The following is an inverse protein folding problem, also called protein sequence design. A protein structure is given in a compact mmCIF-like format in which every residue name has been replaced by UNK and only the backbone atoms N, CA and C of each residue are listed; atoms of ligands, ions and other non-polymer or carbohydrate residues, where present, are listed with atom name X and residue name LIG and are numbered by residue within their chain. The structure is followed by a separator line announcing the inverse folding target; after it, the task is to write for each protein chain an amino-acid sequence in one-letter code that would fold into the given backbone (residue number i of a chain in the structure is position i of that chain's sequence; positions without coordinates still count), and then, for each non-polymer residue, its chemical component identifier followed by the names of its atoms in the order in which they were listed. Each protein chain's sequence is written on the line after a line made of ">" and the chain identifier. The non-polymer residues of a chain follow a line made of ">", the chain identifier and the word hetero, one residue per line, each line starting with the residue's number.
data_IF_673551981047
#
_entry.id   IF_673551981047
#
_cell.length_a   1.000
_cell.length_b   1.000
_cell.length_c   1.000
_cell.angle_alpha   90.00
_cell.angle_beta   90.00
_cell.angle_gamma   90.00
#
_symmetry.space_group_name_H-M   'P 1'
#
loop_
_entity.id
_entity.type
_entity.pdbx_description
1 polymer ?
#
# COMPACT_ATOMS: atom_id res chain seq x y z
N UNK A 1 -41.12 1.75 24.76
CA UNK A 1 -41.37 0.69 23.16
C UNK A 1 -39.94 0.84 23.34
N UNK A 2 -39.19 -0.13 23.81
CA UNK A 2 -37.86 -0.56 23.93
C UNK A 2 -37.54 -1.29 22.36
N UNK A 3 -36.29 -0.81 21.48
CA UNK A 3 -36.21 -1.22 20.14
C UNK A 3 -34.98 -2.34 21.12
N UNK A 4 -34.91 -3.36 21.00
CA UNK A 4 -33.34 -4.47 20.87
C UNK A 4 -32.96 -4.86 19.42
N UNK A 5 -32.19 -4.51 19.39
CA UNK A 5 -31.23 -4.47 17.56
C UNK A 5 -30.03 -5.40 17.80
N UNK A 6 -30.52 -6.93 18.00
CA UNK A 6 -29.27 -8.07 17.62
C UNK A 6 -29.11 -7.63 16.35
N UNK A 7 -27.71 -7.94 15.95
CA UNK A 7 -26.75 -7.94 14.50
C UNK A 7 -26.28 -9.55 15.12
N UNK A 8 -27.10 -9.88 13.89
CA UNK A 8 -26.14 -11.36 13.18
C UNK A 8 -25.59 -10.91 11.74
N UNK A 9 -23.87 -10.97 11.90
CA UNK A 9 -23.22 -11.68 10.45
C UNK A 9 -23.62 -12.13 9.50
N UNK A 10 -24.41 -11.55 8.81
CA UNK A 10 -24.00 -12.38 6.77
C UNK A 10 -24.47 -10.90 6.04
N UNK A 11 -23.69 -11.10 4.85
CA UNK A 11 -23.76 -10.35 3.96
C UNK A 11 -25.40 -9.82 3.29
N UNK A 12 -25.44 -8.86 3.08
CA UNK A 12 -26.89 -8.40 1.84
C UNK A 12 -26.61 -6.78 1.95
N UNK A 13 -26.60 -6.07 1.19
CA UNK A 13 -26.83 -4.73 0.67
C UNK A 13 -28.31 -4.22 0.94
N UNK A 14 -27.73 -3.31 2.09
CA UNK A 14 -29.76 -2.28 2.98
C UNK A 14 -29.32 -1.10 1.96
N UNK A 15 -30.80 -1.57 1.31
CA UNK A 15 -31.27 -0.03 0.51
C UNK A 15 -32.26 0.82 1.72
N UNK A 16 -32.45 1.52 1.79
CA UNK A 16 -33.17 2.32 2.58
C UNK A 16 -33.87 3.00 1.43
N UNK A 17 -35.39 2.59 1.49
CA UNK A 17 -36.04 3.95 0.52
C UNK A 17 -36.77 4.46 1.77
N UNK A 18 -36.80 5.80 1.83
CA UNK A 18 -37.47 7.03 2.39
C UNK A 18 -38.63 7.49 1.43
N UNK A 19 -39.91 6.83 1.81
CA UNK A 19 -40.83 7.95 1.29
C UNK A 19 -41.84 8.76 2.40
N UNK A 20 -41.32 10.28 1.31
CA UNK A 20 -41.71 11.67 1.82
C UNK A 20 -43.27 11.11 1.27
N UNK A 21 -44.07 11.64 2.38
CA UNK A 21 -45.63 11.83 1.63
C UNK A 21 -45.64 13.25 1.69
N UNK A 22 -45.53 14.02 0.21
CA UNK A 22 -45.97 15.38 0.21
C UNK A 22 -47.08 15.93 -0.20
N UNK A 23 -48.46 15.93 0.33
CA UNK A 23 -49.64 16.48 0.08
C UNK A 23 -49.38 18.04 0.13
N UNK A 24 -49.61 18.87 -1.15
CA UNK A 24 -50.36 20.19 -1.47
C UNK A 24 -50.09 20.59 -2.79
N UNK A 25 -51.23 21.10 -3.20
CA UNK A 25 -51.45 21.26 -4.97
C UNK A 25 -50.37 22.38 -5.17
N UNK A 26 -50.25 22.61 -6.94
CA UNK A 26 -49.61 23.40 -7.45
C UNK A 26 -50.13 24.86 -7.80
N UNK A 27 -49.44 25.90 -7.59
CA UNK A 27 -49.48 27.37 -7.61
C UNK A 27 -47.92 27.73 -8.90
N UNK A 28 -48.72 28.31 -9.95
CA UNK A 28 -48.04 28.69 -11.21
C UNK A 28 -48.07 30.41 -11.14
N UNK A 29 -47.04 31.03 -11.41
CA UNK A 29 -46.63 32.35 -11.59
C UNK A 29 -45.44 32.08 -12.45
N UNK A 30 -45.57 33.12 -13.60
CA UNK A 30 -44.16 33.21 -14.50
C UNK A 30 -43.49 34.71 -13.72
N UNK A 31 -42.63 34.85 -15.14
CA UNK A 31 -42.28 36.23 -15.65
C UNK A 31 -40.41 36.31 -14.75
N UNK A 32 -39.49 36.00 -15.99
CA UNK A 32 -38.60 37.45 -16.70
C UNK A 32 -38.73 38.44 -14.86
N UNK A 33 -36.46 38.81 -15.11
CA UNK A 33 -35.95 39.85 -14.88
C UNK A 33 -34.79 40.18 -14.94
N UNK A 34 -33.85 41.02 -15.91
CA UNK A 34 -32.24 41.24 -15.75
C UNK A 34 -31.79 41.89 -14.03
N UNK A 35 -30.70 41.18 -14.15
CA UNK A 35 -30.21 42.41 -12.82
C UNK A 35 -28.74 42.42 -13.06
N UNK A 36 -29.28 44.30 -13.33
CA UNK A 36 -28.10 44.83 -13.36
C UNK A 36 -26.89 44.89 -11.91
N UNK A 37 -25.92 45.17 -12.41
CA UNK A 37 -24.53 45.60 -11.07
C UNK A 37 -24.97 46.69 -10.24
N UNK A 38 -24.31 46.69 -9.01
CA UNK A 38 -23.79 47.76 -8.11
C UNK A 38 -23.47 46.94 -6.81
N UNK A 39 -22.53 48.05 -6.28
CA UNK A 39 -21.37 48.02 -6.13
C UNK A 39 -20.66 47.44 -4.45
N UNK A 40 -18.53 47.65 -4.79
CA UNK A 40 -18.31 47.30 -3.45
C UNK A 40 -18.15 48.28 -2.46
N UNK A 41 -18.09 47.84 -0.83
CA UNK A 41 -17.99 48.39 0.09
C UNK A 41 -16.54 48.47 0.70
N UNK A 42 -16.03 49.20 0.88
CA UNK A 42 -14.51 49.06 1.69
C UNK A 42 -14.83 49.01 3.04
N UNK A 43 -14.58 47.98 4.30
CA UNK A 43 -14.60 48.15 5.34
C UNK A 43 -13.15 48.40 6.20
N UNK A 44 -12.14 49.56 6.09
CA UNK A 44 -10.98 49.67 6.93
C UNK A 44 -11.60 49.68 8.64
N UNK A 45 -10.72 48.76 9.28
CA UNK A 45 -10.94 48.71 10.91
C UNK A 45 -9.42 49.05 11.17
N UNK A 46 -9.35 50.12 11.61
CA UNK A 46 -8.31 50.32 12.79
C UNK A 46 -8.29 49.23 14.20
N UNK A 47 -7.13 49.10 14.66
CA UNK A 47 -7.42 48.20 15.94
C UNK A 47 -6.36 49.12 16.93
N UNK A 48 -7.06 49.80 17.71
CA UNK A 48 -5.95 50.52 18.79
C UNK A 48 -5.97 49.59 20.04
N UNK A 49 -4.76 49.19 20.47
CA UNK A 49 -4.72 48.75 21.68
C UNK A 49 -3.93 49.10 22.81
N UNK A 50 -4.59 49.08 24.26
CA UNK A 50 -3.90 49.49 25.14
C UNK A 50 -3.49 48.93 26.06
N UNK A 51 -1.81 49.23 26.12
CA UNK A 51 -1.30 48.93 27.26
C UNK A 51 -1.58 48.43 28.46
N UNK A 52 -1.29 47.22 28.92
CA UNK A 52 -1.41 46.39 30.79
C UNK A 52 -0.25 46.44 31.30
N UNK A 53 0.38 47.20 32.17
CA UNK A 53 1.00 47.40 33.85
C UNK A 53 1.63 45.78 33.84
N UNK A 54 3.03 45.88 34.47
CA UNK A 54 3.56 45.05 35.07
C UNK A 54 3.09 45.43 36.68
N UNK A 55 2.99 43.89 37.21
CA UNK A 55 2.80 43.32 38.92
C UNK A 55 3.96 42.52 39.10
N UNK A 56 5.13 42.85 39.88
CA UNK A 56 5.72 41.75 40.44
C UNK A 56 4.71 40.98 41.64
N UNK A 57 5.28 39.75 42.39
CA UNK A 57 4.75 39.66 43.73
C UNK A 57 6.18 39.16 44.11
N UNK A 58 6.15 39.26 45.63
CA UNK A 58 7.30 39.15 46.55
C UNK A 58 7.57 37.58 46.94
N UNK A 59 8.78 37.58 48.02
CA UNK A 59 9.35 36.21 48.25
C UNK A 59 8.25 35.72 49.48
N UNK A 60 7.82 34.70 49.57
CA UNK A 60 7.12 33.96 50.87
C UNK A 60 8.17 32.61 51.13
N UNK A 61 8.56 32.71 52.43
CA UNK A 61 9.42 31.70 53.16
C UNK A 61 8.71 30.11 53.16
N UNK A 62 9.41 29.51 53.04
CA UNK A 62 9.33 27.93 53.40
C UNK A 62 8.50 27.72 55.00
N UNK A 63 7.31 26.63 54.73
CA UNK A 63 7.17 25.36 55.69
C UNK A 63 6.77 24.33 55.39
N UNK A 64 7.21 23.18 55.97
CA UNK A 64 6.81 21.90 55.44
C UNK A 64 6.08 21.46 55.16
N UNK A 65 5.15 20.93 54.32
CA UNK A 65 3.89 20.20 53.52
C UNK A 65 3.98 18.35 54.55
N UNK A 66 2.56 18.56 54.71
CA UNK A 66 2.60 17.31 55.29
C UNK A 66 2.50 15.99 54.26
N UNK A 67 3.26 14.72 54.12
CA UNK A 67 3.03 13.86 52.92
C UNK A 67 1.34 13.28 53.34
N UNK A 68 0.70 13.59 52.20
CA UNK A 68 -0.48 12.92 51.91
C UNK A 68 -0.43 11.79 50.70
N UNK A 69 -0.28 10.58 50.96
CA UNK A 69 -1.12 9.38 49.60
C UNK A 69 -2.20 9.96 49.08
N UNK A 70 -2.12 10.36 48.03
CA UNK A 70 -3.14 10.23 46.87
C UNK A 70 -3.09 10.48 45.50
N UNK A 71 -1.82 9.63 45.33
CA UNK A 71 -2.11 9.13 43.75
C UNK A 71 -3.13 8.19 43.41
N UNK A 72 -4.73 9.14 43.12
CA UNK A 72 -5.21 8.28 42.25
C UNK A 72 -5.50 9.22 40.99
N UNK A 73 -5.25 8.89 40.16
CA UNK A 73 -4.85 9.54 38.65
C UNK A 73 -6.47 9.90 38.38
N UNK A 74 -7.15 11.08 38.23
CA UNK A 74 -7.65 11.24 37.36
C UNK A 74 -8.43 11.01 36.11
N UNK A 75 -8.33 9.34 35.66
CA UNK A 75 -8.44 8.96 34.21
C UNK A 75 -10.44 9.76 33.77
N UNK A 76 -10.10 10.13 33.01
CA UNK A 76 -11.56 10.95 32.41
C UNK A 76 -12.52 9.44 32.32
N UNK A 77 -13.56 9.50 32.15
CA UNK A 77 -14.10 8.47 32.09
C UNK A 77 -14.35 8.19 30.66
N UNK A 78 -14.23 6.40 30.44
CA UNK A 78 -14.66 6.12 29.53
C UNK A 78 -15.62 6.33 28.58
N UNK A 79 -16.48 6.89 29.00
CA UNK A 79 -17.48 7.70 28.07
C UNK A 79 -17.28 8.95 27.47
N UNK A 80 -16.42 9.68 28.32
CA UNK A 80 -15.87 11.21 27.48
C UNK A 80 -14.57 10.57 26.79
N UNK A 81 -13.70 10.30 26.51
CA UNK A 81 -12.71 9.42 25.70
C UNK A 81 -13.42 8.37 24.60
N UNK A 82 -14.55 7.76 24.33
CA UNK A 82 -15.53 7.69 23.25
C UNK A 82 -15.99 8.88 22.81
N UNK A 83 -16.81 9.82 23.41
CA UNK A 83 -17.02 10.75 23.20
C UNK A 83 -16.52 12.16 22.46
N UNK A 84 -14.89 12.15 22.50
CA UNK A 84 -13.66 12.77 22.36
C UNK A 84 -12.97 12.21 20.81
N UNK A 85 -13.00 10.80 20.61
CA UNK A 85 -12.53 9.86 19.60
C UNK A 85 -14.08 10.05 18.44
N UNK A 86 -14.85 9.87 19.13
CA UNK A 86 -16.23 9.70 18.40
C UNK A 86 -16.11 10.97 17.59
N UNK A 87 -16.58 12.43 18.25
CA UNK A 87 -15.96 13.69 17.55
C UNK A 87 -15.10 13.91 16.79
N UNK A 88 -13.42 13.38 16.79
CA UNK A 88 -12.49 13.45 16.28
C UNK A 88 -12.85 12.97 14.90
N UNK A 89 -13.49 11.91 14.75
CA UNK A 89 -13.57 10.89 13.46
C UNK A 89 -14.70 11.44 12.53
N UNK A 90 -15.99 11.85 13.29
CA UNK A 90 -16.51 12.79 12.34
C UNK A 90 -16.62 14.31 11.74
N UNK A 91 -15.41 15.04 12.57
CA UNK A 91 -15.14 16.05 12.30
C UNK A 91 -14.68 16.20 11.08
N UNK A 92 -15.59 16.86 9.90
CA UNK A 92 -14.65 17.52 8.82
C UNK A 92 -13.43 17.83 8.94
N UNK A 93 -13.63 19.06 9.84
CA UNK A 93 -12.46 19.99 9.76
C UNK A 93 -10.98 19.96 9.38
N UNK A 94 -10.02 20.41 8.89
CA UNK A 94 -8.14 20.03 9.10
C UNK A 94 -8.34 20.18 10.12
N UNK A 95 -7.55 18.88 10.40
CA UNK A 95 -6.21 18.82 11.70
C UNK A 95 -5.34 19.74 11.97
N UNK A 96 -5.35 21.32 12.14
CA UNK A 96 -4.37 22.19 12.51
C UNK A 96 -3.79 22.55 13.24
N UNK A 97 -3.98 21.15 14.20
CA UNK A 97 -2.69 21.01 15.36
C UNK A 97 -2.13 19.95 15.46
N UNK A 98 -1.48 19.22 16.00
CA UNK A 98 -0.63 18.25 16.42
C UNK A 98 -1.85 17.31 17.28
N UNK A 99 -2.39 18.16 18.16
CA UNK A 99 -3.23 17.24 18.75
C UNK A 99 -4.48 17.08 18.66
N UNK A 100 -5.11 17.26 17.59
CA UNK A 100 -6.36 17.27 16.49
C UNK A 100 -5.65 15.61 15.88
N UNK A 101 -4.32 16.08 15.23
CA UNK A 101 -3.78 15.02 14.22
C UNK A 101 -3.77 13.47 15.07
N UNK A 102 -2.84 13.76 16.25
CA UNK A 102 -3.42 12.62 16.88
C UNK A 102 -4.47 11.85 17.63
N UNK A 103 -5.59 12.80 17.89
CA UNK A 103 -6.97 12.58 18.20
C UNK A 103 -7.53 11.72 17.28
N UNK A 104 -7.46 12.34 15.88
CA UNK A 104 -8.03 11.82 14.65
C UNK A 104 -7.27 10.27 14.20
N UNK A 105 -5.66 10.14 14.72
CA UNK A 105 -5.07 8.63 14.66
C UNK A 105 -6.04 7.72 15.02
N UNK A 106 -6.19 8.00 16.65
CA UNK A 106 -6.57 7.49 17.64
C UNK A 106 -7.96 6.80 17.39
N UNK A 107 -8.81 7.77 17.00
CA UNK A 107 -10.33 7.69 16.21
C UNK A 107 -10.20 6.44 15.54
N UNK A 108 -8.98 5.91 14.32
CA UNK A 108 -9.45 5.37 13.38
C UNK A 108 -8.43 4.27 13.96
N UNK A 109 -8.10 4.28 14.88
CA UNK A 109 -7.80 2.70 15.35
C UNK A 109 -5.61 2.73 15.35
N UNK A 110 -5.21 3.46 14.93
CA UNK A 110 -3.79 3.83 14.67
C UNK A 110 -2.85 4.10 16.13
N UNK A 111 -1.93 3.44 16.45
CA UNK A 111 -1.14 3.49 17.70
C UNK A 111 -1.02 5.15 17.97
N UNK A 112 -0.83 5.49 19.01
CA UNK A 112 -0.92 6.73 20.11
C UNK A 112 0.10 7.62 19.86
N UNK A 113 1.26 7.07 19.32
CA UNK A 113 2.38 7.91 18.54
C UNK A 113 2.13 8.60 16.82
N UNK A 114 1.16 7.89 16.27
CA UNK A 114 0.38 8.36 14.94
C UNK A 114 0.00 9.37 14.92
N UNK A 115 -0.28 10.16 13.76
CA UNK A 115 -0.76 11.07 13.62
C UNK A 115 -1.67 11.15 11.79
N UNK A 116 -2.92 11.69 11.68
CA UNK A 116 -3.62 11.67 10.87
C UNK A 116 -3.81 13.66 10.13
N UNK A 117 -3.18 13.69 9.15
CA UNK A 117 -3.49 15.10 8.78
C UNK A 117 -4.37 14.74 7.67
N UNK A 118 -5.30 15.84 7.93
CA UNK A 118 -6.95 16.07 7.46
C UNK A 118 -6.38 17.38 6.93
N UNK A 119 -6.66 17.43 5.56
CA UNK A 119 -6.86 18.49 4.88
C UNK A 119 -8.50 18.73 4.20
N UNK A 120 -8.84 20.15 3.88
CA UNK A 120 -9.82 19.96 3.48
C UNK A 120 -9.82 20.74 2.20
N UNK A 121 -10.07 20.07 0.94
CA UNK A 121 -10.10 20.88 -0.30
C UNK A 121 -11.22 21.51 -0.99
N UNK A 122 -11.49 22.61 -1.19
CA UNK A 122 -12.44 23.02 -2.07
C UNK A 122 -12.54 23.09 -3.63
N UNK A 123 -13.13 22.07 -4.34
CA UNK A 123 -12.77 22.03 -5.97
C UNK A 123 -13.99 22.14 -6.29
N UNK A 124 -14.47 22.89 -7.04
CA UNK A 124 -15.87 23.20 -8.02
C UNK A 124 -16.53 23.20 -6.79
N UNK A 125 -16.68 24.19 -6.00
CA UNK A 125 -17.88 24.21 -4.58
C UNK A 125 -17.97 23.33 -3.93
N UNK A 126 -17.48 21.91 -4.37
CA UNK A 126 -17.56 20.79 -3.61
C UNK A 126 -16.55 20.73 -2.64
N UNK A 127 -17.17 20.24 -0.85
CA UNK A 127 -15.54 20.25 -0.37
C UNK A 127 -14.75 18.41 -0.19
N UNK A 128 -13.85 18.04 -0.10
CA UNK A 128 -13.44 16.80 -0.26
C UNK A 128 -12.27 17.10 0.89
N UNK A 129 -12.34 15.65 1.64
CA UNK A 129 -11.57 15.60 2.75
C UNK A 129 -10.74 14.55 2.03
N UNK A 130 -8.81 14.95 2.72
CA UNK A 130 -7.83 14.26 2.19
C UNK A 130 -7.26 13.77 3.56
N UNK A 131 -6.67 12.35 3.63
CA UNK A 131 -6.18 12.07 5.23
C UNK A 131 -5.02 11.70 4.83
N UNK A 132 -3.74 11.87 5.70
CA UNK A 132 -1.97 11.84 5.48
C UNK A 132 -2.02 10.75 6.83
N UNK A 133 -2.11 9.99 6.85
CA UNK A 133 -1.23 9.11 8.20
C UNK A 133 0.00 9.29 7.93
N UNK A 134 0.80 9.66 9.49
CA UNK A 134 2.18 9.49 9.74
C UNK A 134 2.45 8.58 10.76
N UNK A 135 3.32 8.07 10.73
CA UNK A 135 4.17 7.09 11.66
C UNK A 135 4.41 8.29 13.18
N UNK A 136 4.80 9.16 12.75
CA UNK A 136 5.45 9.80 13.09
C UNK A 136 5.17 11.27 13.46
N UNK A 137 5.95 12.37 13.95
CA UNK A 137 5.67 13.95 13.33
C UNK A 137 5.70 14.10 12.12
N UNK A 138 4.95 14.98 11.74
CA UNK A 138 4.83 15.11 10.09
C UNK A 138 6.63 16.01 9.60
N UNK A 139 7.04 17.01 10.31
CA UNK A 139 8.31 17.52 10.11
C UNK A 139 9.54 16.52 10.81
N UNK A 140 9.50 15.59 10.87
CA UNK A 140 10.58 14.48 10.74
C UNK A 140 10.46 13.93 9.94
N UNK A 141 10.62 13.85 8.82
CA UNK A 141 10.69 13.04 8.11
C UNK A 141 10.19 11.17 7.99
N UNK A 142 9.14 11.03 8.83
CA UNK A 142 8.74 9.77 9.57
C UNK A 142 7.79 8.91 8.02
N UNK A 143 7.45 8.13 8.23
CA UNK A 143 7.23 7.34 6.88
C UNK A 143 5.46 7.80 7.01
N UNK A 144 5.01 7.91 6.02
CA UNK A 144 3.58 8.44 5.78
C UNK A 144 3.03 7.40 4.65
N UNK A 145 1.61 7.66 4.82
CA UNK A 145 0.48 6.64 3.72
C UNK A 145 -0.81 7.70 3.25
N UNK A 146 -1.19 7.54 2.11
CA UNK A 146 -1.94 8.10 1.37
C UNK A 146 -3.60 6.82 1.42
N UNK A 147 -3.11 5.48 1.76
CA UNK A 147 -4.29 4.32 2.10
C UNK A 147 -3.92 4.06 3.53
N UNK A 148 -5.44 4.51 3.88
CA UNK A 148 -5.61 3.35 5.18
C UNK A 148 -5.66 1.81 5.68
N UNK A 149 -5.82 1.36 4.43
CA UNK A 149 -5.45 -0.29 4.36
C UNK A 149 -4.04 -0.47 4.41
N UNK A 150 -3.06 0.16 3.72
CA UNK A 150 -1.93 -0.32 4.12
C UNK A 150 -1.52 0.31 5.35
N UNK A 151 -1.76 1.42 5.54
CA UNK A 151 -1.59 2.11 7.16
C UNK A 151 -2.02 1.21 8.22
N UNK A 152 -3.51 0.87 8.25
CA UNK A 152 -3.62 -0.37 9.29
C UNK A 152 -2.79 -1.48 9.64
N UNK A 153 -3.00 -2.20 8.15
CA UNK A 153 -2.10 -3.34 8.10
C UNK A 153 -0.77 -3.47 8.99
N UNK A 154 -0.02 -2.10 8.59
CA UNK A 154 1.38 -2.20 9.43
C UNK A 154 1.15 -1.36 10.86
N UNK A 155 -0.14 -0.46 11.33
CA UNK A 155 -0.43 -0.53 12.46
C UNK A 155 -0.86 -1.90 13.75
N UNK A 156 -1.37 -2.52 12.58
CA UNK A 156 -1.08 -3.78 13.28
C UNK A 156 -0.17 -4.53 13.77
N UNK A 157 0.53 -4.45 12.98
CA UNK A 157 2.36 -4.97 13.56
C UNK A 157 3.24 -3.55 14.43
N UNK A 158 2.64 -2.68 14.29
CA UNK A 158 3.48 -1.31 14.72
C UNK A 158 3.47 -1.77 16.72
N UNK A 159 4.84 -2.08 17.57
CA UNK A 159 4.59 -2.08 18.53
C UNK A 159 5.82 -0.91 19.35
N UNK A 160 4.84 0.02 20.22
CA UNK A 160 5.67 1.37 20.44
C UNK A 160 6.77 1.09 21.26
N UNK A 161 7.44 -0.33 22.02
CA UNK A 161 8.83 -0.08 22.58
C UNK A 161 10.05 -0.34 21.26
N UNK A 162 9.58 -0.90 19.93
CA UNK A 162 10.75 -1.23 19.14
C UNK A 162 10.77 -0.86 17.85
N UNK A 163 9.09 -0.45 17.22
CA UNK A 163 9.17 0.03 16.28
C UNK A 163 9.74 1.63 16.16
N UNK A 164 10.20 2.20 14.94
CA UNK A 164 10.77 3.34 15.17
C UNK A 164 9.83 4.00 13.95
N UNK A 165 9.01 5.34 13.82
CA UNK A 165 8.73 6.56 12.49
C UNK A 165 9.34 6.06 12.15
N UNK A 166 10.92 6.20 11.86
CA UNK A 166 11.72 6.63 10.86
C UNK A 166 12.49 5.24 10.53
N UNK A 167 12.14 4.65 8.96
CA UNK A 167 13.23 3.76 8.40
C UNK A 167 14.13 4.80 7.59
N UNK A 168 15.63 4.91 8.24
CA UNK A 168 16.65 5.71 7.72
C UNK A 168 16.83 5.52 6.07
N UNK A 169 15.77 5.29 5.30
CA UNK A 169 15.88 4.86 4.01
C UNK A 169 14.57 4.61 3.18
N UNK A 170 13.57 5.07 3.89
CA UNK A 170 12.21 5.33 3.52
C UNK A 170 11.23 4.18 2.97
N UNK A 171 10.10 4.01 3.84
CA UNK A 171 9.49 3.11 3.09
C UNK A 171 9.25 1.98 3.45
N UNK A 172 7.73 1.96 4.49
CA UNK A 172 7.44 0.55 5.03
C UNK A 172 7.88 -0.32 6.18
N UNK A 173 6.92 -0.45 7.54
CA UNK A 173 7.63 -0.85 8.43
C UNK A 173 7.01 -2.51 8.55
N UNK A 174 7.64 -2.58 7.46
CA UNK A 174 8.22 -4.26 8.24
C UNK A 174 9.26 -4.26 8.93
N UNK A 175 9.61 -4.81 10.07
CA UNK A 175 10.86 -5.08 10.55
C UNK A 175 11.63 -5.30 9.74
N UNK A 176 12.98 -4.02 9.65
CA UNK A 176 13.92 -4.62 8.53
C UNK A 176 14.43 -5.83 8.70
N UNK A 177 14.18 -6.61 7.11
CA UNK A 177 14.69 -7.64 7.49
C UNK A 177 16.48 -7.68 7.13
N UNK A 178 16.96 -8.73 7.89
CA UNK A 178 18.28 -8.57 7.97
C UNK A 178 18.71 -8.87 6.39
N UNK A 179 19.79 -8.51 5.65
CA UNK A 179 20.33 -8.70 4.40
C UNK A 179 20.50 -9.66 4.36
N UNK A 180 21.49 -10.67 5.85
CA UNK A 180 22.03 -11.35 5.63
C UNK A 180 22.11 -12.21 7.07
N UNK A 181 22.07 -13.74 6.70
CA UNK A 181 21.93 -14.57 7.67
C UNK A 181 23.19 -15.20 8.02
N UNK A 182 23.33 -16.12 9.40
CA UNK A 182 24.33 -16.84 9.59
C UNK A 182 24.70 -17.80 8.59
N UNK A 183 26.13 -17.67 8.67
CA UNK A 183 26.38 -18.50 7.74
C UNK A 183 26.54 -18.10 5.86
N UNK A 184 26.32 -17.03 5.85
CA UNK A 184 26.26 -16.62 4.09
C UNK A 184 27.20 -15.78 4.08
N UNK A 185 27.87 -15.94 2.93
CA UNK A 185 29.14 -15.65 1.98
C UNK A 185 29.05 -14.53 1.79
N UNK A 186 29.49 -13.56 2.16
CA UNK A 186 29.50 -12.10 2.18
C UNK A 186 31.11 -11.37 1.76
N UNK A 187 31.37 -10.19 1.54
CA UNK A 187 32.27 -9.31 0.97
C UNK A 187 31.88 -8.34 1.86
N UNK A 188 33.21 -8.32 2.72
CA UNK A 188 33.11 -7.16 3.84
C UNK A 188 34.27 -5.81 3.51
N UNK A 189 34.02 -4.83 3.45
CA UNK A 189 34.43 -3.45 3.10
C UNK A 189 35.34 -3.21 4.44
N UNK A 190 37.05 -3.44 4.31
CA UNK A 190 37.68 -3.26 4.96
C UNK A 190 39.09 -2.40 4.62
N UNK A 191 39.35 -1.28 5.24
CA UNK A 191 40.93 -0.24 4.46
C UNK A 191 40.42 0.46 3.11
N UNK A 192 39.20 0.33 1.80
CA UNK A 192 39.18 0.49 1.57
C UNK A 192 38.65 -0.50 0.17
N UNK A 193 38.86 -1.87 0.86
CA UNK A 193 39.18 -3.01 0.00
C UNK A 193 37.38 -4.18 0.34
N UNK A 194 36.96 -4.51 -0.56
CA UNK A 194 36.28 -5.60 -0.39
C UNK A 194 36.84 -7.08 -0.28
N UNK A 195 36.58 -7.63 0.88
CA UNK A 195 37.64 -8.83 1.28
C UNK A 195 36.18 -9.97 1.51
N UNK A 196 36.67 -11.19 1.60
CA UNK A 196 35.35 -12.52 1.62
C UNK A 196 35.37 -12.63 2.77
N UNK A 197 34.59 -13.21 3.43
CA UNK A 197 34.04 -13.61 4.72
C UNK A 197 32.63 -14.25 5.06
N UNK A 198 32.53 -14.91 6.05
CA UNK A 198 31.40 -15.64 6.49
C UNK A 198 30.97 -15.19 7.49
N UNK A 199 29.30 -14.80 7.33
CA UNK A 199 28.59 -14.10 8.74
C UNK A 199 28.59 -15.37 9.66
N UNK A 200 28.89 -14.98 10.74
CA UNK A 200 28.96 -16.00 12.07
C UNK A 200 27.99 -15.78 13.26
N UNK A 201 27.76 -14.33 13.50
CA UNK A 201 26.64 -14.01 13.86
C UNK A 201 25.75 -12.88 13.69
N UNK A 202 24.45 -12.69 14.09
CA UNK A 202 23.96 -11.36 13.71
C UNK A 202 23.80 -10.89 15.32
N UNK A 203 23.50 -9.03 15.29
CA UNK A 203 22.91 -9.00 16.29
C UNK A 203 21.95 -7.65 15.93
N UNK A 204 20.76 -7.61 16.41
CA UNK A 204 19.86 -6.19 16.54
C UNK A 204 20.59 -5.10 17.39
N UNK A 205 20.76 -4.03 16.39
CA UNK A 205 20.49 -2.80 17.23
C UNK A 205 19.74 -1.82 17.05
N UNK A 206 19.83 -0.54 17.32
CA UNK A 206 18.46 0.52 17.30
C UNK A 206 18.98 1.69 16.16
N UNK A 207 20.18 0.71 15.24
CA UNK A 207 20.24 1.90 13.81
C UNK A 207 20.14 0.78 12.60
N UNK A 208 19.80 -0.48 13.45
CA UNK A 208 19.82 -1.62 12.09
C UNK A 208 20.59 -3.22 12.60
N UNK A 209 21.35 -3.84 11.79
CA UNK A 209 22.01 -4.54 11.73
C UNK A 209 23.48 -5.26 12.00
N UNK A 210 23.94 -5.47 13.17
CA UNK A 210 25.54 -5.38 13.27
C UNK A 210 25.96 -6.71 13.03
N UNK A 211 27.06 -7.44 12.37
CA UNK A 211 27.14 -8.46 12.29
C UNK A 211 28.87 -8.51 12.88
N UNK A 212 29.16 -10.20 12.94
CA UNK A 212 29.95 -10.43 13.29
C UNK A 212 30.42 -11.15 11.86
N UNK A 213 31.32 -11.36 11.54
CA UNK A 213 32.10 -11.91 10.50
C UNK A 213 33.58 -12.55 10.66
N UNK A 214 33.72 -13.58 9.82
CA UNK A 214 34.96 -13.90 9.59
C UNK A 214 35.68 -14.17 8.52
N UNK A 215 36.91 -13.41 8.24
CA UNK A 215 37.32 -13.49 6.43
C UNK A 215 37.79 -14.95 6.27
N UNK A 216 37.89 -15.23 5.10
CA UNK A 216 38.13 -16.77 4.72
C UNK A 216 39.51 -17.10 4.63
N UNK A 217 40.17 -15.56 4.03
CA UNK A 217 41.83 -15.72 3.74
C UNK A 217 42.74 -16.50 5.55
N UNK A 218 42.38 -15.69 6.13
CA UNK A 218 43.46 -15.45 7.10
C UNK A 218 42.32 -15.73 8.51
N UNK A 219 41.16 -16.68 8.77
CA UNK A 219 39.89 -17.17 9.42
C UNK A 219 39.88 -15.74 11.03
N UNK A 220 40.56 -14.33 10.73
CA UNK A 220 40.29 -13.79 11.70
C UNK A 220 38.92 -13.08 11.81
N UNK A 221 38.33 -12.49 12.91
CA UNK A 221 37.20 -12.47 12.99
C UNK A 221 36.75 -10.78 13.47
N UNK A 222 35.66 -10.05 12.81
CA UNK A 222 35.71 -8.91 13.31
C UNK A 222 33.95 -8.52 13.65
N UNK A 223 34.06 -7.93 14.57
CA UNK A 223 32.52 -7.80 15.14
C UNK A 223 32.32 -6.48 14.91
N UNK A 224 30.73 -6.18 14.97
CA UNK A 224 29.88 -4.94 14.77
C UNK A 224 29.85 -4.49 13.45
N UNK A 225 30.11 -4.96 12.44
CA UNK A 225 30.12 -4.60 11.36
C UNK A 225 29.41 -3.95 10.73
N UNK A 226 29.16 -2.96 10.28
CA UNK A 226 27.14 -2.30 9.36
C UNK A 226 27.55 -2.90 8.58
N UNK A 227 26.11 -3.08 8.67
CA UNK A 227 25.37 -3.44 6.94
C UNK A 227 25.77 -3.30 5.78
N UNK A 228 26.27 -1.88 6.30
CA UNK A 228 26.41 -0.95 4.65
C UNK A 228 27.97 -1.61 4.44
N UNK A 229 28.68 -1.87 4.86
CA UNK A 229 30.33 -2.61 4.81
C UNK A 229 29.87 -3.39 5.07
N UNK A 230 28.79 -4.53 3.83
CA UNK A 230 28.49 -6.13 3.72
C UNK A 230 28.03 -5.86 2.50
N UNK A 231 28.23 -6.60 1.33
CA UNK A 231 27.30 -7.30 0.48
C UNK A 231 27.73 -8.32 -0.31
N UNK A 232 26.78 -8.92 -1.06
CA UNK A 232 26.88 -10.62 -1.44
C UNK A 232 28.08 -10.83 -1.95
N UNK A 233 28.42 -11.77 -2.08
CA UNK A 233 29.92 -11.99 -2.72
C UNK A 233 29.74 -11.56 -3.86
N UNK A 234 30.60 -11.31 -5.05
CA UNK A 234 29.97 -11.13 -6.41
C UNK A 234 30.47 -12.58 -7.01
N UNK A 235 31.00 -13.61 -7.06
CA UNK A 235 31.66 -14.73 -7.55
C UNK A 235 30.23 -15.46 -7.49
N UNK A 236 29.29 -15.73 -6.37
CA UNK A 236 28.11 -16.27 -6.26
C UNK A 236 26.90 -16.58 -7.21
N UNK A 237 27.04 -14.67 -7.91
CA UNK A 237 26.05 -14.59 -8.73
C UNK A 237 25.79 -15.19 -10.19
N UNK A 238 26.88 -15.32 -10.69
CA UNK A 238 26.94 -16.20 -12.01
C UNK A 238 25.99 -17.65 -11.80
N UNK A 239 26.78 -18.43 -10.66
CA UNK A 239 26.40 -19.76 -10.67
C UNK A 239 25.17 -20.17 -9.96
N UNK A 240 24.49 -19.08 -9.24
CA UNK A 240 23.10 -18.67 -9.10
C UNK A 240 22.14 -18.90 -9.76
N UNK A 241 22.23 -18.82 -11.04
CA UNK A 241 21.39 -18.84 -12.20
C UNK A 241 21.86 -20.13 -12.93
N UNK A 242 23.00 -20.52 -12.64
CA UNK A 242 23.37 -21.56 -13.48
C UNK A 242 23.02 -23.11 -12.51
N UNK A 243 23.18 -22.70 -11.20
CA UNK A 243 22.51 -23.57 -10.62
C UNK A 243 20.97 -23.82 -10.51
N UNK A 244 20.07 -22.83 -10.60
CA UNK A 244 18.69 -23.20 -10.90
C UNK A 244 18.57 -23.37 -12.01
N UNK A 245 18.74 -23.40 -13.31
CA UNK A 245 18.30 -23.86 -14.26
C UNK A 245 19.13 -25.25 -14.08
N UNK A 246 19.81 -25.67 -13.66
CA UNK A 246 20.56 -27.63 -13.35
C UNK A 246 19.26 -28.08 -12.55
N UNK A 247 18.61 -26.95 -11.00
CA UNK A 247 17.85 -27.69 -10.48
C UNK A 247 16.63 -27.98 -10.86
N UNK A 248 16.59 -27.43 -12.48
CA UNK A 248 15.25 -27.66 -13.05
C UNK A 248 14.16 -26.39 -13.21
N UNK A 249 14.91 -25.45 -12.44
CA UNK A 249 13.94 -24.06 -12.44
C UNK A 249 13.97 -23.02 -13.66
N UNK A 250 12.75 -22.67 -14.25
CA UNK A 250 12.58 -21.79 -15.25
C UNK A 250 14.17 -20.59 -15.49
N UNK A 251 13.61 -19.65 -16.46
CA UNK A 251 14.47 -18.05 -16.39
C UNK A 251 14.20 -17.02 -15.35
N UNK A 252 15.61 -16.58 -14.71
CA UNK A 252 15.01 -15.52 -13.81
C UNK A 252 15.16 -16.10 -12.55
N UNK A 253 15.06 -17.46 -12.18
CA UNK A 253 15.01 -18.30 -10.62
C UNK A 253 16.45 -18.10 -10.27
N UNK A 254 16.92 -17.72 -9.18
CA UNK A 254 18.10 -17.79 -8.85
C UNK A 254 18.24 -18.91 -7.33
N UNK A 255 19.17 -19.94 -7.54
CA UNK A 255 19.39 -20.93 -5.99
C UNK A 255 20.73 -20.67 -6.03
N UNK A 256 20.78 -21.07 -4.48
CA UNK A 256 22.45 -21.11 -4.12
C UNK A 256 21.91 -22.16 -2.69
N UNK A 257 22.85 -23.34 -2.96
CA UNK A 257 22.98 -24.60 -2.26
C UNK A 257 24.22 -23.89 -0.79
N UNK A 258 24.03 -24.26 0.77
CA UNK A 258 24.73 -24.11 1.83
C UNK A 258 24.71 -25.12 2.25
N UNK A 259 25.46 -26.39 1.92
CA UNK A 259 25.73 -27.74 2.52
C UNK A 259 23.98 -28.36 2.22
N UNK A 260 23.36 -28.50 3.41
CA UNK A 260 22.08 -28.63 3.20
C UNK A 260 20.95 -27.98 2.74
N UNK A 261 21.35 -26.65 3.41
CA UNK A 261 20.38 -25.10 2.99
C UNK A 261 20.05 -25.26 1.60
N UNK A 262 19.02 -24.40 1.34
CA UNK A 262 18.91 -24.26 0.42
C UNK A 262 17.89 -22.32 0.33
N UNK A 263 18.95 -21.87 -0.84
CA UNK A 263 17.59 -20.36 -0.88
C UNK A 263 17.36 -20.29 -2.22
N UNK A 264 16.51 -20.32 -2.20
CA UNK A 264 15.60 -19.85 -3.70
C UNK A 264 15.27 -19.19 -4.00
N UNK A 265 15.28 -18.06 -4.84
CA UNK A 265 14.25 -17.20 -5.09
C UNK A 265 13.95 -16.91 -6.43
N UNK A 266 12.78 -16.60 -6.44
CA UNK A 266 11.92 -16.67 -7.80
C UNK A 266 11.90 -15.29 -8.15
N UNK A 267 11.66 -15.11 -9.86
CA UNK A 267 12.06 -13.84 -10.34
C UNK A 267 10.75 -12.99 -9.98
N UNK A 268 10.15 -12.65 -8.88
CA UNK A 268 9.22 -11.94 -8.42
C UNK A 268 9.96 -11.48 -6.83
N UNK A 269 10.92 -12.13 -6.74
CA UNK A 269 11.81 -11.48 -5.16
C UNK A 269 11.15 -12.60 -3.99
N UNK A 270 10.60 -13.79 -4.29
CA UNK A 270 9.99 -14.61 -3.19
C UNK A 270 10.89 -15.12 -2.87
N UNK A 271 11.53 -15.87 -1.45
CA UNK A 271 12.50 -16.28 -1.10
C UNK A 271 11.50 -17.75 -0.57
N UNK A 272 12.16 -19.01 -0.89
CA UNK A 272 12.24 -19.99 -0.82
C UNK A 272 13.36 -20.64 0.30
N UNK A 273 13.25 -21.31 1.59
CA UNK A 273 14.20 -21.54 2.22
C UNK A 273 14.78 -23.38 1.77
N UNK A 274 13.34 -24.08 0.77
CA UNK A 274 13.90 -25.38 0.32
C UNK A 274 13.45 -25.99 -0.54
N UNK A 275 14.38 -26.47 -1.57
CA UNK A 275 14.08 -26.62 -2.67
C UNK A 275 12.73 -27.11 -3.29
N UNK A 276 12.33 -28.20 -2.37
CA UNK A 276 10.75 -28.70 -2.71
C UNK A 276 9.71 -27.45 -2.28
N UNK A 277 10.09 -26.94 -1.99
CA UNK A 277 8.83 -25.38 -1.44
C UNK A 277 8.71 -24.57 -2.76
N UNK A 278 10.37 -24.64 -3.30
CA UNK A 278 10.44 -23.47 -4.50
C UNK A 278 10.08 -24.35 -5.71
N UNK A 279 9.95 -25.51 -5.92
CA UNK A 279 9.33 -26.63 -6.92
C UNK A 279 8.23 -26.78 -6.83
N UNK A 280 7.44 -26.96 -5.81
CA UNK A 280 6.26 -27.05 -5.65
C UNK A 280 5.42 -24.95 -6.26
N UNK A 281 6.02 -24.38 -5.97
CA UNK A 281 5.63 -22.96 -5.97
C UNK A 281 5.67 -22.81 -7.41
N UNK A 282 6.98 -23.55 -8.06
CA UNK A 282 7.17 -23.01 -9.81
C UNK A 282 6.14 -24.09 -10.18
N UNK A 283 6.05 -25.12 -9.97
CA UNK A 283 4.83 -26.03 -10.67
C UNK A 283 3.13 -25.47 -10.36
N UNK A 284 3.04 -24.69 -9.20
CA UNK A 284 1.72 -24.21 -9.33
C UNK A 284 1.29 -22.91 -10.12
N UNK A 285 2.81 -22.26 -10.02
CA UNK A 285 2.52 -21.12 -11.15
C UNK A 285 2.00 -21.77 -12.37
N UNK A 286 2.42 -22.21 -13.03
CA UNK A 286 2.46 -23.24 -14.36
C UNK A 286 1.11 -24.31 -14.08
N UNK A 287 0.58 -24.42 -13.43
CA UNK A 287 -0.80 -24.96 -12.87
C UNK A 287 -1.64 -23.88 -12.84
N UNK A 288 -2.56 -24.19 -14.08
CA UNK A 288 -3.39 -23.07 -14.40
C UNK A 288 -4.59 -23.01 -13.18
N UNK A 289 -4.46 -22.27 -12.18
CA UNK A 289 -5.53 -22.25 -11.01
C UNK A 289 -6.53 -23.24 -11.90
N UNK A 290 -7.79 -23.69 -10.89
CA UNK A 290 -8.51 -24.64 -10.78
C UNK A 290 -8.84 -23.99 -11.55
N UNK A 291 -9.69 -23.94 -12.65
CA UNK A 291 -11.15 -23.13 -13.05
C UNK A 291 -12.09 -23.45 -12.59
N UNK A 292 -12.77 -22.32 -11.47
CA UNK A 292 -14.13 -22.43 -11.04
C UNK A 292 -14.86 -23.09 -11.91
N UNK A 293 -15.79 -24.21 -11.23
CA UNK A 293 -16.32 -25.39 -11.96
C UNK A 293 -17.47 -25.55 -12.93
N UNK A 294 -17.92 -23.84 -13.36
CA UNK A 294 -18.40 -23.88 -13.86
C UNK A 294 -18.13 -23.45 -15.73
N UNK A 295 -16.79 -22.74 -15.48
CA UNK A 295 -16.60 -21.61 -16.86
C UNK A 295 -15.80 -22.75 -17.57
N UNK A 296 -15.58 -21.95 -19.08
CA UNK A 296 -15.24 -22.70 -20.14
C UNK A 296 -13.64 -22.50 -20.16
N UNK A 297 -12.79 -23.74 -19.83
CA UNK A 297 -11.38 -23.40 -19.81
C UNK A 297 -10.75 -22.23 -21.00
N UNK A 298 -10.12 -21.48 -20.22
CA UNK A 298 -9.22 -20.28 -21.10
C UNK A 298 -8.23 -20.85 -22.53
N UNK A 299 -8.47 -20.57 -23.50
CA UNK A 299 -8.08 -21.48 -24.79
C UNK A 299 -6.52 -20.70 -24.77
N UNK A 300 -5.45 -20.81 -24.66
CA UNK A 300 -4.00 -20.67 -24.69
C UNK A 300 -3.21 -20.27 -25.90
N UNK A 301 -3.95 -21.16 -26.70
CA UNK A 301 -3.81 -20.99 -28.44
C UNK A 301 -4.67 -20.72 -29.32
N UNK A 302 -4.39 -20.74 -30.95
CA UNK A 302 -5.27 -20.37 -31.97
C UNK A 302 -5.69 -19.19 -32.15
N UNK A 303 -5.55 -18.29 -31.53
CA UNK A 303 -5.64 -16.84 -32.01
C UNK A 303 -4.78 -15.78 -32.43
N UNK A 304 -4.93 -14.68 -32.81
CA UNK A 304 -3.53 -14.43 -33.63
C UNK A 304 -3.53 -12.77 -32.57
N UNK A 305 -4.06 -12.79 -31.72
CA UNK A 305 -4.00 -11.64 -30.31
C UNK A 305 -3.39 -12.15 -29.67
N UNK A 306 -2.94 -13.81 -29.11
CA UNK A 306 -2.67 -14.54 -28.33
C UNK A 306 -1.14 -13.99 -28.11
N UNK A 307 -0.68 -13.26 -26.99
CA UNK A 307 0.87 -12.99 -26.78
C UNK A 307 0.85 -11.49 -26.96
N UNK A 308 0.39 -10.83 -28.00
CA UNK A 308 -0.08 -9.27 -28.19
C UNK A 308 0.25 -8.55 -27.03
N UNK A 309 0.71 -7.53 -27.20
CA UNK A 309 0.67 -6.00 -25.78
C UNK A 309 -0.58 -5.50 -25.77
N UNK A 310 -1.10 -5.29 -25.12
CA UNK A 310 -2.52 -4.27 -24.82
C UNK A 310 -1.53 -2.53 -24.20
N UNK A 311 -2.42 -1.76 -24.19
CA UNK A 311 -2.13 -0.43 -23.49
C UNK A 311 -3.35 0.04 -22.83
N UNK A 312 -3.84 -0.33 -21.66
CA UNK A 312 -4.71 -0.16 -20.69
C UNK A 312 -4.52 0.80 -19.97
N UNK A 313 -5.00 2.19 -20.03
CA UNK A 313 -5.83 2.95 -18.97
C UNK A 313 -6.72 3.32 -18.27
N UNK A 314 -5.98 2.54 -17.19
CA UNK A 314 -7.15 2.60 -15.91
C UNK A 314 -7.59 4.18 -15.04
N UNK A 315 -8.87 4.41 -15.09
CA UNK A 315 -9.36 5.61 -14.44
C UNK A 315 -9.09 5.42 -12.75
N UNK A 316 -8.34 5.34 -11.85
CA UNK A 316 -8.68 5.57 -10.51
C UNK A 316 -9.00 6.67 -9.84
N UNK A 317 -10.01 6.71 -8.83
CA UNK A 317 -10.05 7.42 -8.45
C UNK A 317 -9.29 7.48 -6.84
N UNK A 318 -8.05 8.50 -6.81
CA UNK A 318 -7.17 8.38 -6.10
C UNK A 318 -8.47 8.61 -4.60
N UNK A 319 -9.04 10.16 -4.84
CA UNK A 319 -9.61 10.93 -3.87
C UNK A 319 -11.43 11.09 -4.56
N UNK A 320 -12.28 11.44 -4.15
CA UNK A 320 -13.44 11.43 -4.75
C UNK A 320 -13.71 12.61 -5.27
N UNK A 321 -12.67 13.41 -6.40
CA UNK A 321 -12.62 14.08 -7.10
C UNK A 321 -11.22 14.36 -8.12
N UNK A 322 -10.36 13.86 -8.10
CA UNK A 322 -9.02 13.33 -8.58
C UNK A 322 -9.10 11.54 -9.17
N UNK A 323 -8.99 11.87 -10.49
CA UNK A 323 -9.02 11.03 -11.45
C UNK A 323 -7.81 10.62 -11.93
N UNK A 324 -6.85 9.73 -11.42
CA UNK A 324 -5.76 9.51 -12.09
C UNK A 324 -5.96 8.29 -13.12
N UNK A 325 -5.58 8.78 -14.63
CA UNK A 325 -5.32 7.81 -15.38
C UNK A 325 -3.75 7.28 -15.28
N UNK A 326 -4.15 5.96 -14.87
CA UNK A 326 -2.50 5.08 -14.75
C UNK A 326 -2.66 3.98 -16.29
N UNK A 327 -1.69 4.21 -16.82
CA UNK A 327 -1.60 3.36 -18.24
C UNK A 327 -0.18 1.74 -18.02
N UNK A 328 -1.26 0.86 -17.80
CA UNK A 328 -0.75 0.08 -17.63
C UNK A 328 -0.68 -1.34 -19.00
N UNK A 329 1.15 -1.59 -18.94
CA UNK A 329 1.47 -2.74 -20.38
C UNK A 329 0.79 -3.91 -20.26
N UNK A 330 -0.40 -4.55 -20.65
CA UNK A 330 -1.03 -5.92 -20.35
C UNK A 330 -0.87 -6.88 -21.63
N UNK A 331 -0.87 -8.18 -21.34
CA UNK A 331 -0.23 -9.12 -22.09
C UNK A 331 -1.82 -10.41 -22.28
N UNK A 332 -1.72 -10.40 -23.51
CA UNK A 332 -3.11 -11.45 -24.03
C UNK A 332 -2.72 -12.93 -23.54
N UNK A 333 -3.57 -13.62 -22.98
CA UNK A 333 -2.93 -14.76 -22.35
C UNK A 333 -3.87 -15.98 -22.16
N UNK A 334 -4.84 -15.29 -22.82
CA UNK A 334 -6.08 -16.51 -22.97
C UNK A 334 -7.45 -15.62 -23.35
N UNK A 335 -8.30 -16.63 -24.38
CA UNK A 335 -9.18 -15.91 -24.84
C UNK A 335 -10.66 -16.98 -25.15
N UNK A 336 -11.96 -16.88 -25.08
CA UNK A 336 -13.05 -17.97 -25.40
C UNK A 336 -13.37 -17.30 -26.49
N UNK A 337 -13.98 -18.54 -27.46
CA UNK A 337 -14.56 -18.65 -28.56
C UNK A 337 -16.19 -18.30 -28.32
N UNK A 338 -16.55 -17.73 -29.19
CA UNK A 338 -17.90 -17.93 -29.47
C UNK A 338 -18.76 -18.79 -28.99
N UNK A 339 -18.18 -19.95 -29.82
CA UNK A 339 -18.65 -20.95 -30.38
C UNK A 339 -18.27 -21.77 -28.70
N UNK A 340 -17.75 -21.77 -28.15
CA UNK A 340 -17.69 -22.26 -26.54
C UNK A 340 -18.45 -22.23 -25.72
N UNK A 341 -18.74 -23.55 -25.25
CA UNK A 341 -20.09 -23.60 -24.23
C UNK A 341 -19.72 -23.92 -22.48
N UNK A 342 -20.52 -23.84 -22.09
CA UNK A 342 -20.23 -23.98 -20.57
C UNK A 342 -21.15 -25.69 -20.50
N UNK A 343 -20.84 -26.29 -19.53
CA UNK A 343 -20.83 -27.70 -18.70
C UNK A 343 -22.62 -27.57 -18.83
N UNK A 344 -23.57 -26.34 -18.60
CA UNK A 344 -24.70 -26.29 -18.69
C UNK A 344 -25.43 -26.32 -20.43
N UNK A 345 -24.41 -26.25 -21.51
CA UNK A 345 -24.43 -26.05 -22.52
C UNK A 345 -24.95 -24.38 -23.34
N UNK A 346 -24.90 -23.20 -22.26
CA UNK A 346 -24.63 -21.97 -22.46
C UNK A 346 -23.91 -21.79 -22.76
N UNK A 347 -23.63 -20.62 -23.86
CA UNK A 347 -22.62 -19.89 -24.52
C UNK A 347 -21.36 -19.11 -23.46
N UNK A 348 -20.14 -19.33 -23.42
CA UNK A 348 -19.09 -19.36 -22.58
C UNK A 348 -18.90 -17.82 -21.95
N UNK A 349 -19.79 -17.04 -23.01
CA UNK A 349 -19.73 -15.26 -23.09
C UNK A 349 -20.37 -14.97 -23.86
N UNK A 350 -21.34 -14.21 -23.69
CA UNK A 350 -22.48 -13.24 -24.17
C UNK A 350 -22.27 -11.73 -24.16
N UNK A 351 -22.14 -11.10 -25.55
CA UNK A 351 -21.40 -9.73 -24.86
C UNK A 351 -22.54 -9.15 -24.24
N UNK A 352 -22.50 -8.26 -23.44
CA UNK A 352 -23.50 -7.14 -23.22
C UNK A 352 -24.03 -5.89 -23.92
N UNK A 353 -23.21 -5.94 -25.36
CA UNK A 353 -23.82 -4.70 -26.44
C UNK A 353 -24.51 -5.47 -27.16
N UNK A 354 -24.11 -6.90 -27.62
CA UNK A 354 -24.47 -7.06 -28.42
C UNK A 354 -26.22 -8.51 -28.14
N UNK A 355 -25.61 -9.10 -27.06
CA UNK A 355 -26.33 -10.19 -26.16
C UNK A 355 -26.56 -10.86 -27.15
N UNK A 356 -25.25 -11.60 -28.02
CA UNK A 356 -24.91 -12.16 -28.97
C UNK A 356 -24.05 -13.52 -28.32
N UNK A 357 -23.51 -14.69 -28.17
CA UNK A 357 -22.38 -15.01 -27.86
C UNK A 357 -21.04 -14.50 -29.05
N UNK A 358 -20.00 -14.30 -27.93
CA UNK A 358 -19.22 -13.23 -28.27
C UNK A 358 -17.59 -14.05 -27.60
N UNK A 359 -16.66 -13.54 -28.56
CA UNK A 359 -15.27 -13.58 -28.35
C UNK A 359 -14.23 -12.54 -26.60
N UNK A 360 -14.48 -13.38 -25.76
CA UNK A 360 -13.70 -12.59 -24.59
C UNK A 360 -12.43 -12.83 -24.72
N UNK A 361 -11.60 -12.44 -24.23
CA UNK A 361 -10.20 -11.95 -24.21
C UNK A 361 -9.35 -11.68 -22.53
N UNK A 362 -8.86 -12.91 -22.72
CA UNK A 362 -8.08 -11.89 -21.01
C UNK A 362 -6.69 -11.89 -20.97
N UNK A 363 -6.37 -10.71 -20.39
CA UNK A 363 -5.29 -10.07 -20.01
C UNK A 363 -4.82 -10.27 -19.08
N UNK A 364 -3.30 -10.29 -18.85
CA UNK A 364 -2.98 -10.69 -17.52
C UNK A 364 -1.88 -9.20 -17.21
N UNK A 365 -1.95 -8.59 -16.53
CA UNK A 365 -0.73 -7.29 -16.23
C UNK A 365 0.04 -7.73 -15.19
N UNK A 366 1.14 -7.71 -15.45
CA UNK A 366 2.37 -8.22 -14.63
C UNK A 366 2.40 -6.82 -14.08
N UNK A 367 3.56 -7.24 -12.80
CA UNK A 367 3.76 -6.57 -11.44
C UNK A 367 4.78 -5.81 -11.50
N UNK A 368 4.18 -4.29 -11.79
CA UNK A 368 5.40 -3.30 -12.48
C UNK A 368 5.91 -2.51 -11.11
N UNK A 369 6.92 -2.71 -10.71
CA UNK A 369 7.42 -2.06 -9.21
C UNK A 369 7.90 -0.62 -9.75
N UNK A 370 7.95 -0.04 -10.99
CA UNK A 370 8.12 1.35 -11.50
C UNK A 370 7.07 1.94 -10.73
N UNK A 371 5.65 1.82 -10.80
CA UNK A 371 4.63 2.32 -10.62
C UNK A 371 4.07 2.17 -9.45
N UNK A 372 3.84 2.87 -8.59
CA UNK A 372 3.65 2.43 -7.00
C UNK A 372 2.22 2.06 -6.85
N UNK A 373 1.38 2.17 -8.01
CA UNK A 373 0.10 1.67 -7.80
C UNK A 373 -0.57 0.67 -8.58
N UNK A 374 0.53 0.44 -9.57
CA UNK A 374 -0.23 -0.20 -11.02
C UNK A 374 -0.27 -1.92 -10.61
N UNK A 375 0.59 -2.32 -9.75
CA UNK A 375 0.43 -3.65 -8.97
C UNK A 375 -1.07 -3.75 -8.44
N UNK A 376 -1.39 -2.63 -7.55
CA UNK A 376 -2.71 -2.70 -6.82
C UNK A 376 -4.10 -2.18 -7.43
N UNK A 377 -4.03 -2.09 -8.83
CA UNK A 377 -5.14 -1.64 -9.67
C UNK A 377 -5.75 -2.55 -10.20
N UNK A 378 -5.33 -3.35 -10.98
CA UNK A 378 -5.94 -4.43 -12.19
C UNK A 378 -4.77 -5.29 -12.38
N UNK A 379 -4.91 -6.59 -12.09
CA UNK A 379 -3.72 -7.50 -11.87
C UNK A 379 -4.45 -8.34 -13.63
N UNK A 380 -5.90 -8.72 -13.42
CA UNK A 380 -6.40 -9.11 -14.68
C UNK A 380 -7.57 -8.12 -15.65
N UNK A 381 -8.04 -8.13 -16.70
CA UNK A 381 -9.01 -7.81 -16.97
C UNK A 381 -9.57 -8.24 -18.66
N UNK A 382 -10.67 -8.48 -18.77
CA UNK A 382 -11.54 -9.26 -19.71
C UNK A 382 -12.05 -8.32 -20.27
N UNK A 383 -11.75 -8.63 -21.97
CA UNK A 383 -12.30 -7.81 -23.12
C UNK A 383 -13.13 -8.23 -24.11
N UNK A 384 -13.51 -7.86 -25.03
CA UNK A 384 -14.54 -8.35 -26.10
C UNK A 384 -13.65 -8.02 -27.20
N UNK A 385 -13.64 -8.30 -28.48
CA UNK A 385 -12.98 -8.38 -29.45
C UNK A 385 -12.70 -7.06 -29.89
N UNK A 386 -13.67 -6.63 -29.91
CA UNK A 386 -13.66 -4.88 -30.51
C UNK A 386 -12.91 -3.73 -29.10
N UNK A 387 -12.91 -4.10 -28.30
CA UNK A 387 -12.60 -3.35 -27.17
C UNK A 387 -10.88 -3.60 -27.08
N UNK A 388 -10.37 -4.94 -27.16
CA UNK A 388 -9.45 -5.49 -27.30
C UNK A 388 -8.42 -4.67 -28.60
N UNK A 389 -9.03 -4.34 -29.59
CA UNK A 389 -8.45 -3.78 -31.08
C UNK A 389 -8.51 -2.66 -30.87
N UNK A 390 -8.90 -1.95 -29.68
CA UNK A 390 -8.77 -0.30 -29.60
C UNK A 390 -7.51 0.09 -28.71
N UNK A 391 -7.23 -1.08 -28.05
CA UNK A 391 -5.85 -0.91 -27.13
C UNK A 391 -4.59 -1.70 -28.04
N UNK A 392 -4.78 -2.48 -28.44
CA UNK A 392 -3.57 -3.01 -29.02
C UNK A 392 -2.07 -1.77 -30.18
N UNK A 393 -1.07 -2.52 -29.03
CA UNK A 393 0.23 -1.71 -29.02
C UNK A 393 0.75 -2.24 -30.45
N UNK A 394 1.14 -1.83 -31.71
CA UNK A 394 1.66 -2.32 -32.67
C UNK A 394 3.19 -2.47 -32.28
N UNK A 395 3.95 -3.68 -33.04
CA UNK A 395 5.30 -4.36 -32.58
C UNK A 395 6.57 -3.11 -32.60
N UNK A 396 5.92 -2.62 -33.27
CA UNK A 396 7.46 -1.40 -32.95
C UNK A 396 7.27 -0.21 -32.45
N UNK A 397 5.96 -0.23 -31.72
CA UNK A 397 6.28 0.81 -30.54
C UNK A 397 5.98 0.08 -29.04
N UNK A 398 6.53 -1.33 -28.61
CA UNK A 398 6.60 -1.91 -27.25
C UNK A 398 8.07 -0.85 -26.77
N UNK A 399 8.07 -0.38 -25.87
CA UNK A 399 8.84 -0.18 -24.97
C UNK A 399 9.94 -1.18 -25.32
N UNK A 400 11.78 -0.90 -25.57
CA UNK A 400 12.53 -2.00 -25.60
C UNK A 400 12.57 -2.68 -24.63
N UNK A 401 12.40 -3.61 -23.96
CA UNK A 401 12.28 -5.14 -23.57
C UNK A 401 13.51 -4.80 -22.99
N UNK A 402 13.62 -5.09 -21.65
CA UNK A 402 15.22 -4.42 -21.39
C UNK A 402 15.80 -5.83 -21.81
N UNK A 403 16.96 -5.87 -22.66
CA UNK A 403 17.15 -7.46 -22.99
C UNK A 403 18.10 -7.77 -22.18
N UNK A 404 17.68 -8.49 -21.50
CA UNK A 404 18.37 -9.41 -20.26
C UNK A 404 20.04 -9.56 -21.07
N UNK A 405 21.02 -8.37 -20.50
CA UNK A 405 21.97 -8.36 -20.87
C UNK A 405 22.88 -9.62 -21.52
N UNK A 406 22.39 -10.29 -22.30
CA UNK A 406 23.82 -10.96 -22.50
C UNK A 406 24.83 -11.02 -21.94
N UNK A 407 25.40 -11.36 -20.79
CA UNK A 407 26.48 -11.17 -20.22
C UNK A 407 26.91 -12.60 -20.12
#
# INVERSE_FOLDING_TARGET
>A
MVLTVAILKSSLELTVSVKASTGLSPFRVTHSGAIDTLPSVKLTQNCDLPERSQRKPEKRLDLPLPLNNSSIEGMASEQTVLNVLGRAFWDPTPTGTDLRARQLAAAMGYPTTWRVVRTVDTIQGRSMIADRIYAGKPDTDCDAWFHHEAAMKVAAAWNDESSTAFSNAGGHLLPREPLFDKHDKVQVMYEGEWWDAKVLRRKTHNEGFRYQVQYVQDHSKQTGVDERLIRPRQDLNHDAFALAKQQGFGEGWQATAHGKRWKVIAPDGTVYTSKKAALEAFHEVDATPAVEEGDPPWRTTQHEYLGRSILWTTTHNISARRNISVDQVGKVVGWIAETDVDKAGLPGFVSERTKEPARLFHIKFPDDHSHPYASYLVSSQDLEEHELEGCLIPEDELPPTKKARKR
#
